data_IF_540586596607
#
_entry.id   IF_540586596607
#
_cell.length_a   1.000
_cell.length_b   1.000
_cell.length_c   1.000
_cell.angle_alpha   90.00
_cell.angle_beta   90.00
_cell.angle_gamma   90.00
#
_symmetry.space_group_name_H-M   'P 1'
#
loop_
_entity.id
_entity.type
_entity.pdbx_description
1 polymer ?
#
# COMPACT_ATOMS: atom_id res chain seq x y z
N UNK A 1 -16.03 -9.87 20.14
CA UNK A 1 -16.38 -10.13 21.04
C UNK A 1 -17.65 -9.19 21.75
N UNK A 2 -18.74 -9.64 21.89
CA UNK A 2 -19.88 -8.84 22.33
C UNK A 2 -20.90 -9.65 22.98
N UNK A 3 -21.33 -8.71 24.14
CA UNK A 3 -22.35 -9.24 25.15
C UNK A 3 -21.77 -10.08 26.21
N UNK A 4 -22.16 -11.24 25.93
CA UNK A 4 -21.48 -12.30 27.09
C UNK A 4 -20.69 -13.26 26.60
N UNK A 5 -20.04 -12.85 25.75
CA UNK A 5 -18.54 -13.32 24.05
C UNK A 5 -17.45 -12.79 25.85
N UNK A 6 -17.48 -11.70 26.19
CA UNK A 6 -16.39 -11.55 26.97
C UNK A 6 -16.68 -11.06 28.55
N UNK A 7 -15.20 -11.66 28.54
CA UNK A 7 -15.05 -12.48 29.78
C UNK A 7 -14.06 -11.32 31.06
N UNK A 8 -14.08 -10.28 30.54
CA UNK A 8 -13.11 -9.40 31.54
C UNK A 8 -13.72 -9.15 32.62
N UNK A 9 -13.38 -9.33 34.01
CA UNK A 9 -14.72 -8.67 35.12
C UNK A 9 -15.02 -7.48 34.87
N UNK A 10 -13.53 -6.71 34.57
CA UNK A 10 -13.69 -5.17 34.76
C UNK A 10 -13.62 -4.59 33.47
N UNK A 11 -14.50 -3.30 32.74
CA UNK A 11 -14.69 -2.86 31.30
C UNK A 11 -14.63 -1.39 31.86
N UNK A 12 -13.93 -0.70 30.97
CA UNK A 12 -14.19 0.57 30.75
C UNK A 12 -15.67 1.31 29.98
N UNK A 13 -16.53 1.23 30.50
CA UNK A 13 -17.67 1.87 29.65
C UNK A 13 -18.22 3.20 29.26
N UNK A 14 -18.43 2.58 27.72
CA UNK A 14 -18.74 4.21 26.96
C UNK A 14 -20.12 3.85 27.25
N UNK A 15 -21.03 5.08 27.10
CA UNK A 15 -22.69 4.37 26.79
C UNK A 15 -22.80 4.49 25.44
N UNK A 16 -24.65 4.46 24.97
CA UNK A 16 -25.14 4.71 23.76
C UNK A 16 -25.06 5.70 22.70
N UNK A 17 -25.16 7.11 24.02
CA UNK A 17 -24.65 8.47 23.98
C UNK A 17 -23.04 9.20 23.66
N UNK A 18 -21.81 8.00 24.12
CA UNK A 18 -20.80 8.72 23.80
C UNK A 18 -20.24 8.52 25.25
N UNK A 19 -21.01 8.93 26.07
CA UNK A 19 -20.22 9.51 27.65
C UNK A 19 -19.87 8.09 28.56
N UNK A 20 -18.66 8.74 28.68
CA UNK A 20 -17.58 7.89 29.54
C UNK A 20 -18.47 7.38 30.88
N UNK A 21 -18.80 6.19 31.42
CA UNK A 21 -18.93 5.80 32.38
C UNK A 21 -17.83 5.15 33.73
N UNK A 22 -16.75 5.94 33.27
CA UNK A 22 -15.52 4.66 34.11
C UNK A 22 -15.55 3.57 33.68
N UNK A 23 -14.94 2.61 35.04
CA UNK A 23 -14.48 1.52 34.96
C UNK A 23 -15.64 0.38 35.91
N UNK A 24 -16.28 -0.16 35.08
CA UNK A 24 -17.32 -0.73 35.80
C UNK A 24 -17.42 -2.21 35.92
N UNK A 25 -17.81 -3.26 36.74
CA UNK A 25 -17.92 -4.47 36.13
C UNK A 25 -18.78 -5.20 35.16
N UNK A 26 -18.31 -6.20 34.70
CA UNK A 26 -18.56 -6.17 33.45
C UNK A 26 -20.61 -6.53 33.61
N UNK A 27 -20.69 -7.05 34.66
CA UNK A 27 -22.48 -7.42 34.92
C UNK A 27 -23.09 -5.84 34.72
N UNK A 28 -22.88 -4.91 35.73
CA UNK A 28 -22.91 -4.03 35.35
C UNK A 28 -23.15 -3.42 33.82
N UNK A 29 -22.37 -3.53 32.76
CA UNK A 29 -21.57 -2.90 31.61
C UNK A 29 -23.36 -3.75 31.17
N UNK A 30 -23.23 -5.09 31.15
CA UNK A 30 -24.44 -6.09 30.26
C UNK A 30 -26.05 -5.53 30.77
N UNK A 31 -25.80 -4.87 32.00
CA UNK A 31 -27.16 -4.54 32.30
C UNK A 31 -27.60 -3.43 31.87
N UNK A 32 -26.81 -2.34 31.24
CA UNK A 32 -27.00 -1.25 31.09
C UNK A 32 -27.45 -1.32 29.30
N UNK A 33 -26.52 -2.42 28.75
CA UNK A 33 -26.76 -2.43 27.58
C UNK A 33 -27.88 -3.48 26.81
N UNK A 34 -28.46 -3.84 27.81
CA UNK A 34 -30.27 -4.78 27.70
C UNK A 34 -30.98 -3.81 28.15
N UNK A 35 -30.70 -2.62 29.24
CA UNK A 35 -31.83 -1.67 29.23
C UNK A 35 -31.95 -0.76 28.03
N UNK A 36 -30.94 -0.79 27.43
CA UNK A 36 -30.85 0.19 25.91
C UNK A 36 -31.41 -0.21 24.93
N UNK A 37 -31.70 -1.82 24.69
CA UNK A 37 -31.78 -2.82 23.78
C UNK A 37 -31.00 -2.58 23.02
N UNK A 38 -29.34 -2.66 23.32
CA UNK A 38 -28.49 -2.64 22.34
C UNK A 38 -26.97 -3.52 22.96
N UNK A 39 -26.25 -3.66 22.31
CA UNK A 39 -25.41 -4.57 22.55
C UNK A 39 -24.17 -3.92 22.89
N UNK A 40 -23.31 -5.13 23.81
CA UNK A 40 -22.34 -4.58 24.88
C UNK A 40 -20.81 -4.86 23.73
N UNK A 41 -20.19 -3.87 23.09
CA UNK A 41 -18.88 -4.38 22.01
C UNK A 41 -17.88 -4.10 22.69
N UNK A 42 -16.86 -4.62 22.66
CA UNK A 42 -15.61 -4.96 23.08
C UNK A 42 -14.70 -3.51 22.03
N UNK A 43 -14.17 -2.58 22.45
CA UNK A 43 -13.79 -2.06 20.62
C UNK A 43 -12.39 -1.73 21.19
N UNK A 44 -11.96 -1.82 22.55
CA UNK A 44 -10.59 -1.90 22.60
C UNK A 44 -9.68 -2.40 23.46
N UNK A 45 -9.79 -3.84 22.95
CA UNK A 45 -9.15 -5.28 23.69
C UNK A 45 -7.97 -5.47 24.44
N UNK A 46 -7.32 -4.21 23.81
CA UNK A 46 -5.44 -4.71 23.94
C UNK A 46 -5.29 -3.19 25.63
N UNK A 47 -6.43 -2.75 25.50
CA UNK A 47 -6.01 -1.78 26.76
C UNK A 47 -6.42 -2.42 27.73
N UNK A 48 -6.04 -1.87 29.51
CA UNK A 48 -6.14 -2.75 30.72
C UNK A 48 -6.74 -1.72 31.46
N UNK A 49 -8.55 -1.55 31.94
CA UNK A 49 -9.03 -2.40 31.81
C UNK A 49 -9.57 -2.30 30.30
N UNK A 50 -10.25 -3.48 29.32
CA UNK A 50 -10.54 -2.91 27.98
C UNK A 50 -11.60 -1.81 27.72
N UNK A 51 -11.62 -1.37 26.40
CA UNK A 51 -12.86 -0.42 26.65
C UNK A 51 -14.18 -0.84 25.71
N UNK A 52 -15.23 -0.99 25.85
CA UNK A 52 -16.57 -1.62 25.93
C UNK A 52 -17.30 -0.21 25.64
N UNK A 53 -17.92 -0.34 24.50
CA UNK A 53 -19.07 0.45 24.39
C UNK A 53 -20.65 -0.23 24.07
N UNK A 54 -21.89 0.45 24.43
CA UNK A 54 -23.01 -0.24 24.05
C UNK A 54 -23.11 0.79 22.75
N UNK A 55 -24.13 0.02 21.80
CA UNK A 55 -24.76 -0.16 20.82
C UNK A 55 -24.87 -0.98 19.88
N UNK A 56 -25.68 -1.13 18.74
CA UNK A 56 -25.68 -1.64 17.73
C UNK A 56 -24.89 -2.57 16.85
N UNK A 57 -24.67 -3.77 17.22
CA UNK A 57 -23.55 -4.55 16.84
C UNK A 57 -23.68 -4.79 14.86
N UNK A 58 -24.95 -4.90 14.64
CA UNK A 58 -25.27 -4.74 13.47
C UNK A 58 -24.57 -3.68 12.48
N UNK A 59 -25.19 -2.47 12.99
CA UNK A 59 -24.77 -1.29 12.86
C UNK A 59 -23.63 -0.81 12.34
N UNK A 60 -22.85 -1.00 13.76
CA UNK A 60 -21.46 -1.08 13.88
C UNK A 60 -20.30 -1.95 12.26
N UNK A 61 -20.67 -3.19 12.55
CA UNK A 61 -20.22 -3.87 11.70
C UNK A 61 -20.34 -3.35 10.10
N UNK A 62 -21.44 -3.23 9.76
CA UNK A 62 -21.60 -2.69 8.31
C UNK A 62 -20.54 -1.15 8.14
N UNK A 63 -20.89 -0.66 9.11
CA UNK A 63 -19.79 0.67 8.74
C UNK A 63 -18.81 0.31 9.24
N UNK A 64 -18.38 -0.56 9.70
CA UNK A 64 -16.58 -1.10 9.89
C UNK A 64 -16.31 -1.59 8.30
N UNK A 65 -17.66 -2.53 7.71
CA UNK A 65 -16.57 -3.32 6.34
C UNK A 65 -17.02 -1.76 5.27
N UNK A 66 -17.79 -1.07 5.32
CA UNK A 66 -18.18 -0.16 4.74
C UNK A 66 -16.96 0.53 4.53
N UNK A 67 -16.20 1.42 5.85
CA UNK A 67 -14.84 1.99 5.85
C UNK A 67 -13.75 1.39 5.02
N UNK A 68 -13.80 -0.13 5.67
CA UNK A 68 -12.83 -0.86 5.09
C UNK A 68 -12.63 -1.00 3.31
N UNK A 69 -13.57 -0.92 3.09
CA UNK A 69 -13.69 -0.88 1.51
C UNK A 69 -13.58 0.19 0.92
N UNK A 70 -14.00 1.14 1.45
CA UNK A 70 -13.11 2.51 1.31
C UNK A 70 -12.00 2.92 1.36
N UNK A 71 -11.06 2.26 2.29
CA UNK A 71 -9.61 2.51 2.64
C UNK A 71 -8.89 1.36 1.49
N UNK A 72 -9.63 0.24 1.06
CA UNK A 72 -8.81 -0.53 0.01
C UNK A 72 -9.00 0.48 -1.35
N UNK A 73 -10.02 1.25 -1.54
CA UNK A 73 -10.48 1.70 -2.85
C UNK A 73 -9.42 3.12 -3.06
N UNK A 74 -8.92 3.65 -2.00
CA UNK A 74 -8.40 4.69 -1.95
C UNK A 74 -6.77 4.31 -1.74
N UNK A 75 -6.64 2.63 -1.41
CA UNK A 75 -5.02 2.48 -1.47
C UNK A 75 -4.51 2.48 -2.57
N UNK A 76 -3.40 3.22 -2.63
CA UNK A 76 -2.50 3.53 -4.15
C UNK A 76 -1.65 2.32 -4.25
N UNK A 77 -1.91 1.30 -5.29
CA UNK A 77 -1.68 0.24 -5.89
C UNK A 77 -0.50 0.68 -6.79
N UNK A 78 0.92 0.40 -6.33
CA UNK A 78 2.05 0.93 -6.95
C UNK A 78 2.30 -0.43 -7.85
N UNK A 79 2.51 0.09 -8.84
CA UNK A 79 2.27 -0.94 -10.15
C UNK A 79 4.20 -1.04 -10.99
N UNK A 80 4.40 -2.15 -11.00
CA UNK A 80 5.95 -1.82 -11.76
C UNK A 80 5.60 -2.45 -13.41
N UNK A 81 5.60 -0.80 -13.95
CA UNK A 81 5.46 -1.10 -15.59
C UNK A 81 7.02 -1.04 -16.36
N UNK A 82 6.78 -1.58 -17.67
CA UNK A 82 7.95 -2.08 -18.35
C UNK A 82 8.19 -1.07 -19.40
N UNK A 83 9.38 -0.77 -19.64
CA UNK A 83 10.05 -0.23 -20.78
C UNK A 83 11.07 -0.69 -21.59
N UNK A 84 10.73 -1.07 -22.91
CA UNK A 84 11.93 -2.01 -23.53
C UNK A 84 12.39 -0.99 -24.38
N UNK A 85 13.89 -1.34 -24.58
CA UNK A 85 14.96 -0.19 -25.35
C UNK A 85 15.64 -1.13 -26.12
N UNK A 86 15.90 -1.00 -27.40
CA UNK A 86 17.19 -2.18 -28.13
C UNK A 86 18.41 -1.47 -28.20
N UNK A 87 19.52 -2.28 -28.13
CA UNK A 87 21.06 -1.82 -28.03
C UNK A 87 20.63 -0.74 -29.05
N UNK A 88 20.17 -0.50 -30.49
CA UNK A 88 20.54 0.03 -31.28
C UNK A 88 19.34 1.52 -31.37
N UNK A 89 19.04 2.08 -30.25
CA UNK A 89 17.69 2.53 -30.16
C UNK A 89 18.21 3.73 -30.60
N UNK A 90 17.21 5.06 -31.94
CA UNK A 90 18.07 6.10 -31.86
C UNK A 90 17.39 7.31 -30.63
N UNK A 91 18.13 8.72 -31.02
CA UNK A 91 18.01 9.38 -30.06
C UNK A 91 16.33 9.94 -29.75
N UNK A 92 15.28 9.60 -30.83
CA UNK A 92 13.89 10.28 -30.74
C UNK A 92 13.62 8.95 -30.02
N UNK A 93 13.79 7.95 -30.90
CA UNK A 93 12.72 6.74 -29.78
C UNK A 93 13.24 6.90 -28.27
N UNK A 94 14.32 7.06 -28.09
CA UNK A 94 14.61 7.12 -26.56
C UNK A 94 14.48 8.32 -25.85
N UNK A 95 14.21 9.70 -26.83
CA UNK A 95 13.21 10.54 -25.76
C UNK A 95 12.11 10.41 -25.47
N UNK A 96 11.58 9.64 -26.12
CA UNK A 96 9.99 9.41 -26.06
C UNK A 96 9.54 7.97 -25.04
N UNK A 97 10.31 7.20 -24.88
CA UNK A 97 10.63 6.18 -23.77
C UNK A 97 10.61 7.02 -22.58
N UNK A 98 11.96 7.84 -22.78
CA UNK A 98 12.00 8.65 -21.57
C UNK A 98 11.16 9.61 -20.93
N UNK A 99 9.87 10.14 -21.68
CA UNK A 99 8.87 10.98 -21.19
C UNK A 99 7.69 10.04 -20.85
N UNK A 100 7.56 8.85 -21.11
CA UNK A 100 6.98 7.84 -20.56
C UNK A 100 7.20 6.89 -19.38
N UNK A 101 8.40 7.35 -19.17
CA UNK A 101 9.34 6.93 -17.99
C UNK A 101 9.10 7.58 -17.11
N UNK A 102 8.95 8.66 -17.14
CA UNK A 102 9.06 10.04 -16.22
C UNK A 102 7.38 10.42 -16.01
N UNK A 103 6.51 9.71 -16.90
CA UNK A 103 4.78 9.94 -16.67
C UNK A 103 4.84 8.66 -15.45
N UNK A 104 5.04 7.36 -15.97
CA UNK A 104 5.04 6.57 -14.85
C UNK A 104 5.40 6.65 -13.51
N UNK A 105 6.83 7.28 -13.36
CA UNK A 105 7.38 7.15 -11.98
C UNK A 105 6.82 8.46 -10.96
N UNK A 106 6.19 9.89 -11.89
CA UNK A 106 5.19 10.79 -11.01
C UNK A 106 4.07 10.16 -11.23
N UNK A 107 3.52 9.53 -11.32
CA UNK A 107 2.22 8.63 -11.13
C UNK A 107 2.65 7.88 -10.16
N UNK A 108 3.77 7.60 -9.43
CA UNK A 108 3.90 6.69 -7.89
C UNK A 108 4.50 5.12 -8.39
N UNK A 109 4.60 4.79 -9.62
CA UNK A 109 5.08 3.47 -10.75
C UNK A 109 6.34 3.49 -10.63
N UNK A 110 6.77 2.06 -10.00
CA UNK A 110 8.42 1.56 -10.09
C UNK A 110 8.03 0.70 -12.01
N UNK A 111 9.40 1.38 -12.49
CA UNK A 111 9.65 1.08 -14.02
C UNK A 111 10.87 0.40 -13.93
N UNK A 112 10.70 -0.72 -14.78
CA UNK A 112 11.52 -1.73 -14.86
C UNK A 112 11.73 -1.35 -16.37
N UNK A 113 13.22 -1.29 -16.92
CA UNK A 113 13.93 -0.86 -18.48
C UNK A 113 14.75 -1.84 -18.55
N UNK A 114 14.66 -2.46 -19.92
CA UNK A 114 14.85 -3.67 -20.32
C UNK A 114 15.38 -3.70 -21.66
N UNK A 115 16.84 -4.08 -21.65
CA UNK A 115 17.01 -3.93 -23.24
C UNK A 115 17.15 -5.49 -23.81
N UNK A 116 16.63 -6.90 -24.71
CA UNK A 116 16.67 -7.58 -25.05
C UNK A 116 17.48 -7.70 -26.16
N UNK A 117 19.08 -8.35 -26.06
CA UNK A 117 19.85 -8.25 -27.23
C UNK A 117 19.49 -9.54 -27.96
N UNK A 118 19.65 -9.57 -29.26
CA UNK A 118 19.53 -9.75 -30.49
C UNK A 118 21.05 -10.78 -31.28
N UNK A 119 20.77 -11.45 -31.79
CA UNK A 119 22.21 -12.32 -32.59
C UNK A 119 23.35 -12.18 -31.32
N UNK A 120 24.15 -11.67 -31.99
CA UNK A 120 25.56 -11.28 -31.83
C UNK A 120 25.89 -10.05 -31.04
N UNK A 121 24.30 -9.63 -30.59
CA UNK A 121 24.22 -8.17 -29.18
C UNK A 121 24.92 -8.71 -28.03
N UNK A 122 24.89 -9.90 -27.85
CA UNK A 122 24.70 -10.70 -26.90
C UNK A 122 26.06 -10.43 -26.09
N UNK A 123 27.37 -10.32 -27.12
CA UNK A 123 28.32 -10.33 -26.28
C UNK A 123 28.92 -8.82 -26.70
N UNK A 124 28.09 -8.07 -26.74
CA UNK A 124 28.02 -6.40 -26.26
C UNK A 124 27.55 -5.89 -25.57
N UNK A 125 27.92 -6.46 -24.37
CA UNK A 125 26.86 -6.16 -23.08
C UNK A 125 27.39 -4.37 -22.73
N UNK A 126 28.30 -3.59 -23.21
CA UNK A 126 28.94 -2.55 -22.88
C UNK A 126 27.63 -1.28 -23.63
N UNK A 127 27.43 -1.88 -24.86
CA UNK A 127 26.19 -1.02 -25.98
C UNK A 127 25.65 -1.15 -24.83
N UNK A 128 24.88 -1.99 -24.27
CA UNK A 128 23.70 -2.21 -23.88
C UNK A 128 23.58 -1.25 -22.35
N UNK A 129 24.58 -0.96 -21.50
CA UNK A 129 25.05 -0.37 -20.83
C UNK A 129 25.56 0.98 -21.11
N UNK A 130 26.00 1.35 -21.85
CA UNK A 130 25.50 2.90 -22.00
C UNK A 130 24.21 3.43 -23.12
N UNK A 131 23.52 2.28 -23.19
CA UNK A 131 22.11 2.85 -23.72
C UNK A 131 21.46 2.95 -22.43
N UNK A 132 21.30 2.24 -21.17
CA UNK A 132 20.61 1.97 -19.90
C UNK A 132 21.49 3.32 -19.25
N UNK A 133 22.51 3.89 -19.07
CA UNK A 133 23.04 4.90 -18.92
C UNK A 133 22.63 6.71 -19.42
N UNK A 134 22.50 6.04 -20.80
CA UNK A 134 22.04 7.25 -21.70
C UNK A 134 20.61 8.06 -21.00
N UNK A 135 19.42 6.63 -21.11
CA UNK A 135 18.56 6.75 -20.60
C UNK A 135 18.19 7.41 -19.39
N UNK A 136 18.96 6.66 -18.30
CA UNK A 136 18.63 7.26 -17.23
C UNK A 136 19.23 8.46 -16.47
N UNK A 137 20.09 8.73 -17.54
CA UNK A 137 20.48 10.40 -17.66
C UNK A 137 19.32 11.05 -17.78
N UNK A 138 18.22 10.81 -18.94
CA UNK A 138 17.21 11.88 -19.12
C UNK A 138 16.34 11.26 -18.29
N UNK A 139 16.24 10.33 -17.53
CA UNK A 139 15.44 10.62 -16.34
C UNK A 139 15.66 10.69 -14.85
N UNK A 140 16.81 11.19 -14.84
CA UNK A 140 17.44 10.99 -13.29
C UNK A 140 16.65 12.36 -12.29
N UNK A 141 16.31 13.40 -12.96
CA UNK A 141 15.10 14.10 -11.78
C UNK A 141 13.96 13.72 -11.19
N UNK A 142 13.41 12.51 -11.72
CA UNK A 142 12.76 11.76 -11.75
C UNK A 142 12.51 10.24 -11.13
N UNK A 143 13.99 9.81 -11.10
CA UNK A 143 14.21 8.49 -10.71
C UNK A 143 15.66 8.31 -9.95
N UNK A 144 14.95 7.31 -9.17
CA UNK A 144 16.38 6.82 -8.04
C UNK A 144 16.49 5.37 -9.08
N UNK A 145 18.20 4.74 -9.13
CA UNK A 145 18.07 3.66 -9.36
C UNK A 145 17.70 2.47 -8.11
N UNK A 146 16.56 1.12 -8.18
CA UNK A 146 16.69 0.75 -7.05
C UNK A 146 17.53 -0.79 -7.49
N UNK A 147 17.73 -1.17 -8.81
CA UNK A 147 18.87 -2.02 -9.42
C UNK A 147 19.13 -1.54 -10.40
N UNK A 148 20.28 -1.62 -10.20
CA UNK A 148 21.32 -0.91 -11.26
C UNK A 148 21.06 -2.13 -12.33
N UNK A 149 21.78 -1.71 -13.84
CA UNK A 149 21.62 -2.51 -14.96
C UNK A 149 22.77 -3.32 -14.76
N UNK A 150 21.82 -4.54 -15.56
CA UNK A 150 22.90 -6.05 -15.18
C UNK A 150 22.68 -6.85 -16.15
N UNK A 151 23.01 -7.64 -16.54
CA UNK A 151 22.94 -8.54 -18.33
C UNK A 151 22.75 -9.85 -17.31
N UNK A 152 21.15 -10.36 -18.12
CA UNK A 152 21.14 -11.94 -17.42
C UNK A 152 21.05 -12.31 -18.84
N UNK A 153 21.83 -13.01 -19.28
CA UNK A 153 21.78 -14.02 -20.76
C UNK A 153 21.40 -12.90 -22.02
N UNK A 154 20.35 -13.00 -22.49
CA UNK A 154 19.93 -12.45 -23.52
C UNK A 154 19.22 -10.54 -23.47
N UNK A 155 19.19 -10.65 -22.16
CA UNK A 155 18.50 -9.21 -21.46
C UNK A 155 18.92 -8.24 -20.30
N UNK A 156 19.23 -7.28 -20.54
CA UNK A 156 19.38 -6.61 -19.79
C UNK A 156 18.04 -5.45 -18.85
N UNK A 157 18.29 -5.54 -17.49
CA UNK A 157 17.20 -5.02 -17.41
C UNK A 157 18.10 -4.06 -15.89
N UNK A 158 17.01 -2.97 -15.79
CA UNK A 158 17.79 -1.81 -14.59
C UNK A 158 16.17 -1.30 -14.28
N UNK A 159 16.02 -1.37 -12.80
CA UNK A 159 14.98 -1.12 -12.07
C UNK A 159 14.72 -0.15 -11.56
N UNK A 160 14.11 1.13 -11.61
CA UNK A 160 13.73 2.35 -11.30
C UNK A 160 12.33 2.51 -10.44
N UNK A 161 12.54 3.65 -9.83
CA UNK A 161 11.77 3.79 -8.18
C UNK A 161 11.61 5.36 -8.31
N UNK A 162 10.53 5.86 -8.21
CA UNK A 162 10.20 7.34 -8.03
C UNK A 162 11.27 8.04 -7.45
N UNK A 163 11.54 9.02 -7.88
CA UNK A 163 12.52 10.28 -6.51
C UNK A 163 11.73 10.76 -5.96
N UNK A 164 11.85 10.63 -4.49
CA UNK A 164 11.22 11.40 -3.23
C UNK A 164 11.16 13.41 -3.17
N UNK A 165 9.95 13.96 -3.72
CA UNK A 165 10.20 15.11 -3.44
C UNK A 165 10.61 15.51 -1.85
#
# INVERSE_FOLDING_TARGET
>A
MINEEIRDKEVRLIDENGNQQGVVNIDVALRMAEAADLDLVKIAPQATPPVCKIMDYGKYRFEQTKREKEQRKNQKIIEIKEIRLSATIDQHDMEVKAKACTKFLKNGDKVKVSIRFRGRQIRHGDIGLEVMNAFFEMVKDSALIERPAKQEGRNMTMNLTPKAN
#
